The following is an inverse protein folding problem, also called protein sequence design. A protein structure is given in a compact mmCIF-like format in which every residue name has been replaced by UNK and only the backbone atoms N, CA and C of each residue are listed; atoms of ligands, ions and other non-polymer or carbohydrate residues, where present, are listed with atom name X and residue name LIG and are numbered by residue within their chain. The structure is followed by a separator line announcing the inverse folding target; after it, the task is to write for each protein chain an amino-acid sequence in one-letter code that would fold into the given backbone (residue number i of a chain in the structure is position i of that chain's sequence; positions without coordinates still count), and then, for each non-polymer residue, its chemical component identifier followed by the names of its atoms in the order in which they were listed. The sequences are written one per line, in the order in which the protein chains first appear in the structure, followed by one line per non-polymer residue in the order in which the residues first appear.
data_IF_516488252883
#
_entry.id   IF_516488252883
#
_cell.length_a   1.000
_cell.length_b   1.000
_cell.length_c   1.000
_cell.angle_alpha   90.00
_cell.angle_beta   90.00
_cell.angle_gamma   90.00
#
_symmetry.space_group_name_H-M   'P 1'
#
loop_
_entity.id
_entity.type
_entity.pdbx_description
1 polymer ?
#
# COMPACT_ATOMS: atom_id res chain seq x y z
N UNK A 1 22.06 -73.75 27.80
CA UNK A 1 20.92 -73.35 28.43
C UNK A 1 21.25 -72.23 29.46
N UNK A 2 22.82 -71.89 30.06
CA UNK A 2 22.78 -70.85 30.77
C UNK A 2 23.23 -69.18 30.12
N UNK A 3 23.74 -69.35 28.59
CA UNK A 3 23.93 -68.56 27.56
C UNK A 3 22.66 -67.97 27.27
N UNK A 4 21.47 -68.58 27.58
CA UNK A 4 20.39 -67.79 26.81
C UNK A 4 19.37 -67.17 27.59
N UNK A 5 19.67 -67.00 29.07
CA UNK A 5 19.12 -66.44 30.28
C UNK A 5 20.31 -64.88 30.54
N UNK A 6 20.94 -64.81 29.81
CA UNK A 6 21.94 -63.41 29.73
C UNK A 6 21.37 -62.81 29.03
N UNK A 7 20.89 -63.21 27.88
CA UNK A 7 20.57 -62.02 26.46
C UNK A 7 19.19 -61.52 26.59
N UNK A 8 18.00 -62.41 27.32
CA UNK A 8 17.06 -62.09 27.72
C UNK A 8 17.21 -60.63 28.52
N UNK A 9 18.21 -60.56 29.42
CA UNK A 9 18.27 -59.68 30.81
C UNK A 9 18.44 -58.22 30.16
N UNK A 10 19.13 -58.14 28.99
CA UNK A 10 19.76 -57.27 28.47
C UNK A 10 18.98 -56.39 27.63
N UNK A 11 17.77 -57.39 27.05
CA UNK A 11 17.13 -56.35 26.44
C UNK A 11 15.91 -55.62 26.89
N UNK A 12 16.05 -55.95 28.08
CA UNK A 12 14.69 -54.72 29.18
C UNK A 12 15.27 -54.10 29.74
N UNK A 13 16.39 -53.26 29.39
CA UNK A 13 17.04 -52.14 29.99
C UNK A 13 17.54 -50.89 29.17
N UNK A 14 17.08 -50.87 28.09
CA UNK A 14 17.07 -49.75 27.04
C UNK A 14 15.50 -49.07 27.41
N UNK A 15 15.86 -47.95 27.98
CA UNK A 15 14.74 -47.04 28.68
C UNK A 15 14.36 -46.33 27.14
N UNK A 16 13.04 -46.06 27.12
CA UNK A 16 12.24 -45.04 26.28
C UNK A 16 12.68 -43.55 26.08
N UNK A 17 13.69 -43.15 25.71
CA UNK A 17 14.07 -41.69 25.91
C UNK A 17 13.92 -40.96 24.89
N UNK A 18 13.80 -41.41 24.18
CA UNK A 18 13.34 -40.32 22.57
C UNK A 18 12.22 -39.70 22.38
N UNK A 19 11.31 -40.28 23.05
CA UNK A 19 9.53 -39.39 23.33
C UNK A 19 9.46 -37.97 24.22
N UNK A 20 10.50 -38.43 25.35
CA UNK A 20 10.24 -37.31 26.04
C UNK A 20 10.80 -35.76 25.67
N UNK A 21 12.55 -36.09 25.42
CA UNK A 21 12.86 -34.77 24.66
C UNK A 21 12.39 -33.86 24.00
N UNK A 22 11.18 -34.11 22.96
CA UNK A 22 11.02 -33.61 22.06
C UNK A 22 9.73 -32.66 22.59
N UNK A 23 8.94 -33.31 23.94
CA UNK A 23 7.98 -33.06 24.60
C UNK A 23 8.58 -31.47 25.31
N UNK A 24 9.49 -31.41 25.83
CA UNK A 24 10.49 -30.66 26.93
C UNK A 24 10.78 -29.96 25.50
N UNK A 25 11.28 -29.61 24.41
CA UNK A 25 11.97 -28.61 23.76
C UNK A 25 10.43 -27.89 23.38
N UNK A 26 9.43 -28.83 22.70
CA UNK A 26 8.10 -28.10 22.43
C UNK A 26 7.62 -27.13 23.32
N UNK A 27 7.73 -27.43 24.79
CA UNK A 27 6.93 -26.69 25.38
C UNK A 27 7.50 -25.30 26.50
N UNK A 28 8.99 -25.59 26.29
CA UNK A 28 9.31 -24.49 26.38
C UNK A 28 9.44 -23.57 25.66
N UNK A 29 9.86 -23.39 24.17
CA UNK A 29 9.44 -22.83 23.02
C UNK A 29 8.06 -22.21 22.98
N UNK A 30 6.77 -22.80 23.47
CA UNK A 30 5.37 -22.36 23.52
C UNK A 30 5.77 -21.20 24.74
N UNK A 31 6.22 -21.65 25.71
CA UNK A 31 6.15 -20.92 26.94
C UNK A 31 7.09 -19.16 26.90
N UNK A 32 8.49 -19.68 25.87
CA UNK A 32 8.64 -18.60 25.13
C UNK A 32 8.08 -17.35 24.29
N UNK A 33 7.24 -18.04 23.05
CA UNK A 33 6.18 -17.78 22.26
C UNK A 33 5.03 -16.43 22.98
N UNK A 34 4.47 -17.56 23.82
CA UNK A 34 3.59 -16.83 24.91
C UNK A 34 4.21 -15.43 25.58
N UNK A 35 5.21 -15.37 26.36
CA UNK A 35 6.25 -14.29 26.62
C UNK A 35 6.41 -13.37 25.77
N UNK A 36 6.56 -13.97 24.72
CA UNK A 36 6.75 -12.92 23.14
C UNK A 36 5.32 -11.92 23.06
N UNK A 37 4.54 -12.75 22.94
CA UNK A 37 2.91 -12.28 22.40
C UNK A 37 2.72 -11.27 22.96
N UNK A 38 3.39 -11.37 25.32
CA UNK A 38 2.60 -10.80 26.01
C UNK A 38 3.33 -9.55 26.05
N UNK A 39 4.88 -9.32 25.80
CA UNK A 39 5.37 -8.48 25.65
C UNK A 39 4.85 -7.56 24.27
N UNK A 40 4.92 -7.96 23.43
CA UNK A 40 4.30 -7.04 22.16
C UNK A 40 2.70 -6.50 22.56
N UNK A 41 1.71 -7.37 23.04
CA UNK A 41 0.20 -6.87 23.31
C UNK A 41 0.78 -5.46 24.53
N UNK A 42 1.63 -5.58 25.83
CA UNK A 42 2.08 -4.68 26.77
C UNK A 42 2.39 -3.28 25.47
N UNK A 43 3.08 -3.16 24.66
CA UNK A 43 3.94 -3.06 24.05
C UNK A 43 2.71 -1.67 23.12
N UNK A 44 2.00 -2.94 22.75
CA UNK A 44 0.48 -2.06 21.76
C UNK A 44 -0.56 -1.45 22.43
N UNK A 45 -0.58 -1.94 23.47
CA UNK A 45 -1.55 -1.07 24.76
C UNK A 45 -0.31 0.08 25.32
N UNK A 46 0.41 -0.15 25.56
CA UNK A 46 1.43 1.09 25.43
C UNK A 46 1.11 2.43 24.55
N UNK A 47 1.31 1.91 23.37
CA UNK A 47 1.20 2.60 22.14
C UNK A 47 0.20 3.37 21.97
N UNK A 48 -1.08 2.88 21.78
CA UNK A 48 -2.66 3.21 21.92
C UNK A 48 -3.17 4.02 22.87
N UNK A 49 -2.57 4.12 24.79
CA UNK A 49 -2.26 4.53 25.22
C UNK A 49 -1.74 6.13 25.04
N UNK A 50 -0.63 5.75 24.43
CA UNK A 50 0.38 7.07 24.50
C UNK A 50 -0.14 8.09 22.82
N UNK A 51 -1.28 7.57 22.15
CA UNK A 51 -1.91 7.49 21.30
C UNK A 51 -3.37 8.74 21.53
N UNK A 52 -4.35 7.51 22.43
CA UNK A 52 -4.83 8.72 23.18
C UNK A 52 -4.70 9.75 24.01
N UNK A 53 -3.56 9.73 24.49
CA UNK A 53 -2.82 10.66 25.31
C UNK A 53 -2.51 12.25 24.60
N UNK A 54 -2.45 12.28 22.99
CA UNK A 54 -1.72 13.22 22.58
C UNK A 54 -3.56 14.11 22.96
N UNK A 55 -2.90 15.39 23.28
CA UNK A 55 -4.07 16.76 23.54
C UNK A 55 -4.66 16.66 22.07
N UNK A 56 -6.33 16.79 22.23
CA UNK A 56 -6.97 17.81 21.30
C UNK A 56 -5.88 19.05 20.57
N UNK A 57 -6.28 19.31 19.57
CA UNK A 57 -5.70 20.25 19.04
C UNK A 57 -6.28 21.45 19.53
N UNK A 58 -5.40 22.42 20.46
CA UNK A 58 -6.12 23.43 21.07
C UNK A 58 -6.80 24.08 19.90
N UNK A 59 -7.97 24.43 20.38
CA UNK A 59 -8.80 25.36 19.87
C UNK A 59 -8.02 26.97 19.71
N UNK A 60 -7.83 26.83 18.19
CA UNK A 60 -7.36 28.45 17.75
C UNK A 60 -8.59 29.20 17.92
N UNK A 61 -8.00 30.52 18.29
CA UNK A 61 -9.17 31.54 17.89
C UNK A 61 -9.62 31.69 16.83
N UNK A 62 -11.16 32.13 16.40
CA UNK A 62 -11.96 32.03 15.31
C UNK A 62 -11.41 32.70 14.14
N UNK A 63 -11.01 32.09 13.10
CA UNK A 63 -9.58 33.15 11.82
C UNK A 63 -11.10 33.88 11.10
N UNK A 64 -11.21 34.72 10.89
CA UNK A 64 -11.37 35.68 9.74
C UNK A 64 -12.00 34.79 8.77
N UNK A 65 -12.88 34.83 7.64
CA UNK A 65 -12.73 33.88 6.58
C UNK A 65 -12.04 34.13 5.49
N UNK A 66 -11.07 33.64 5.35
CA UNK A 66 -10.11 33.43 3.72
C UNK A 66 -11.14 32.55 2.90
N UNK A 67 -10.69 32.61 1.52
CA UNK A 67 -11.63 32.53 0.57
C UNK A 67 -11.47 31.09 -0.10
N UNK A 68 -12.70 30.76 -0.20
CA UNK A 68 -13.22 29.29 -1.37
C UNK A 68 -12.27 28.61 -1.61
N UNK A 69 -11.60 27.54 -1.22
CA UNK A 69 -10.96 26.61 -2.15
C UNK A 69 -11.65 26.10 -3.14
N UNK A 70 -11.57 25.65 -3.93
CA UNK A 70 -11.93 24.89 -5.40
C UNK A 70 -12.71 23.79 -4.80
N UNK A 71 -14.14 23.24 -5.58
CA UNK A 71 -14.72 22.21 -4.79
C UNK A 71 -13.56 20.45 -5.71
N UNK A 72 -14.34 19.86 -5.08
CA UNK A 72 -13.40 18.80 -5.57
C UNK A 72 -14.85 18.21 -6.32
N UNK A 73 -14.40 17.59 -7.75
CA UNK A 73 -15.48 17.18 -8.76
C UNK A 73 -16.03 15.96 -8.03
N UNK A 74 -17.54 16.18 -7.79
CA UNK A 74 -18.58 14.87 -7.76
C UNK A 74 -18.36 14.26 -9.39
N UNK A 75 -18.00 13.26 -8.88
CA UNK A 75 -17.85 12.03 -10.10
C UNK A 75 -19.66 11.73 -10.44
N UNK A 76 -19.72 11.41 -11.73
CA UNK A 76 -21.59 11.36 -11.34
C UNK A 76 -21.69 9.86 -11.08
N UNK A 77 -22.83 9.75 -10.24
CA UNK A 77 -23.48 8.48 -9.72
C UNK A 77 -23.71 7.48 -10.77
N UNK A 78 -22.69 6.62 -11.31
CA UNK A 78 -23.58 5.94 -12.47
C UNK A 78 -22.65 4.26 -12.49
N UNK A 79 -23.37 3.01 -11.44
CA UNK A 79 -23.82 1.84 -11.89
C UNK A 79 -24.24 1.32 -10.53
N UNK A 80 -26.08 0.60 -11.00
CA UNK A 80 -26.31 0.26 -10.14
C UNK A 80 -25.98 -1.26 -9.40
N UNK A 81 -25.62 -1.29 -8.81
CA UNK A 81 -25.30 -3.00 -8.61
C UNK A 81 -24.04 -3.11 -7.50
N UNK A 82 -23.27 -2.30 -7.48
CA UNK A 82 -21.85 -2.21 -7.30
C UNK A 82 -21.80 -1.75 -5.59
N UNK A 83 -21.67 -2.33 -4.32
CA UNK A 83 -21.78 -2.58 -3.15
C UNK A 83 -20.77 -1.00 -2.86
N UNK A 84 -21.51 0.20 -2.03
CA UNK A 84 -21.02 0.89 -2.05
C UNK A 84 -19.80 0.80 -0.73
N UNK A 85 -18.85 0.11 -0.75
CA UNK A 85 -17.88 0.16 0.46
C UNK A 85 -17.29 1.52 0.33
N UNK A 86 -16.97 1.91 1.58
CA UNK A 86 -15.77 2.80 1.41
C UNK A 86 -14.83 2.48 1.11
N UNK A 87 -13.82 3.00 0.01
CA UNK A 87 -12.81 2.54 0.03
C UNK A 87 -11.36 3.15 1.27
N UNK A 88 -11.08 1.90 1.81
CA UNK A 88 -10.08 2.65 2.66
C UNK A 88 -9.72 4.32 2.54
N UNK A 89 -9.67 5.25 3.60
CA UNK A 89 -9.19 5.87 3.45
C UNK A 89 -7.64 6.12 4.03
N UNK A 90 -6.77 5.73 3.24
CA UNK A 90 -5.37 5.69 3.67
C UNK A 90 -5.43 7.30 3.57
N UNK A 91 -5.19 7.93 4.82
CA UNK A 91 -5.22 9.56 5.37
C UNK A 91 -5.24 9.57 6.55
N UNK A 92 -5.82 8.50 7.31
CA UNK A 92 -6.01 9.02 8.87
C UNK A 92 -5.02 8.55 9.82
N UNK A 93 -3.63 8.79 9.35
CA UNK A 93 -2.75 8.76 10.38
C UNK A 93 -1.43 9.37 10.48
N UNK A 94 -1.61 10.78 10.62
CA UNK A 94 -0.90 11.94 10.29
C UNK A 94 -0.37 12.33 8.92
N UNK A 95 -0.35 13.67 9.21
CA UNK A 95 0.02 15.02 7.78
C UNK A 95 1.37 14.86 7.57
N UNK A 96 2.17 14.20 8.47
CA UNK A 96 3.70 13.69 8.16
C UNK A 96 3.75 12.49 7.70
N UNK A 97 3.01 11.23 7.31
CA UNK A 97 2.86 9.67 6.62
C UNK A 97 2.79 10.65 5.34
N UNK A 98 1.95 11.50 4.87
CA UNK A 98 2.00 11.79 3.30
C UNK A 98 3.27 12.25 2.89
N UNK A 99 4.12 12.73 3.70
CA UNK A 99 5.39 13.62 3.15
C UNK A 99 6.65 12.87 2.25
N UNK A 100 5.95 11.59 2.73
CA UNK A 100 6.97 10.91 2.02
C UNK A 100 6.53 9.33 1.52
N UNK A 101 5.02 9.50 1.38
CA UNK A 101 4.22 8.73 1.06
C UNK A 101 3.49 8.92 -0.42
N UNK A 102 3.77 9.52 -1.99
CA UNK A 102 2.90 10.00 -2.95
C UNK A 102 1.71 8.92 -2.88
N UNK A 103 1.11 9.63 -3.36
CA UNK A 103 -0.02 9.06 -4.47
C UNK A 103 -0.29 8.61 -5.32
N UNK A 104 -0.32 7.04 -5.15
CA UNK A 104 -0.17 5.77 -6.70
C UNK A 104 -1.44 5.53 -7.07
N UNK A 105 -1.36 5.61 -8.41
CA UNK A 105 -2.68 5.04 -9.11
C UNK A 105 -1.98 4.24 -10.55
N UNK A 106 -2.38 3.06 -10.87
CA UNK A 106 -1.77 2.17 -11.88
C UNK A 106 -3.68 2.26 -12.75
N UNK A 107 -3.64 2.39 -13.93
CA UNK A 107 -4.73 1.92 -15.31
C UNK A 107 -4.14 1.88 -16.21
N UNK A 108 -5.08 0.53 -16.81
CA UNK A 108 -4.44 -0.12 -17.95
C UNK A 108 -5.98 0.11 -19.00
N UNK A 109 -5.57 0.51 -20.08
CA UNK A 109 -6.35 0.07 -21.53
C UNK A 109 -6.25 -1.23 -22.40
N UNK A 110 -6.68 -1.96 -22.23
CA UNK A 110 -7.35 -3.22 -22.57
C UNK A 110 -8.73 -3.60 -23.59
N UNK A 111 -8.27 -3.71 -25.01
CA UNK A 111 -9.03 -4.21 -26.23
C UNK A 111 -9.64 -5.34 -26.23
N UNK A 112 -10.70 -5.84 -26.30
CA UNK A 112 -11.31 -7.19 -26.72
C UNK A 112 -12.00 -6.80 -27.88
N UNK A 113 -11.75 -8.14 -28.52
CA UNK A 113 -12.32 -8.07 -30.09
C UNK A 113 -13.13 -9.73 -30.40
N UNK A 114 -13.86 -9.79 -30.69
CA UNK A 114 -14.62 -10.95 -31.16
C UNK A 114 -15.12 -11.23 -32.57
N UNK A 115 -14.98 -12.06 -33.66
CA UNK A 115 -15.50 -12.38 -34.70
C UNK A 115 -14.13 -12.73 -35.45
N UNK A 116 -14.52 -12.66 -36.54
CA UNK A 116 -13.49 -13.07 -37.81
C UNK A 116 -13.11 -12.08 -38.62
N UNK A 117 -11.97 -11.99 -38.41
CA UNK A 117 -11.74 -10.24 -39.52
C UNK A 117 -10.41 -11.04 -40.25
N UNK A 118 -11.09 -11.23 -41.93
CA UNK A 118 -9.92 -11.62 -42.62
C UNK A 118 -8.64 -10.45 -43.02
N UNK A 119 -9.36 -9.51 -43.29
CA UNK A 119 -8.76 -8.13 -43.76
C UNK A 119 -7.74 -7.63 -43.01
N UNK A 120 -8.30 -7.15 -41.37
CA UNK A 120 -7.66 -6.55 -40.56
C UNK A 120 -7.74 -7.75 -39.39
N UNK A 121 -6.87 -8.82 -38.87
CA UNK A 121 -7.23 -9.67 -37.78
C UNK A 121 -6.63 -8.76 -36.50
N UNK A 122 -7.28 -8.59 -35.58
CA UNK A 122 -7.03 -7.97 -34.27
C UNK A 122 -7.23 -9.58 -33.09
N UNK A 123 -6.28 -9.15 -32.37
CA UNK A 123 -6.04 -9.47 -31.33
C UNK A 123 -7.27 -10.35 -30.27
N UNK A 124 -7.88 -11.28 -30.06
CA UNK A 124 -8.96 -11.32 -29.14
C UNK A 124 -9.01 -10.74 -28.20
N UNK A 125 -7.73 -10.26 -27.59
CA UNK A 125 -7.63 -9.17 -26.43
C UNK A 125 -5.87 -8.99 -26.23
N UNK A 126 -5.79 -7.33 -26.37
CA UNK A 126 -5.28 -6.93 -26.46
C UNK A 126 -4.76 -5.76 -24.71
N UNK A 127 -3.56 -5.65 -24.70
CA UNK A 127 -3.67 -4.80 -23.74
C UNK A 127 -2.29 -3.34 -24.40
N UNK A 128 -2.95 -2.06 -24.42
CA UNK A 128 -2.13 -0.87 -25.43
C UNK A 128 -1.32 -0.47 -24.41
N UNK A 129 -1.80 -0.04 -23.02
CA UNK A 129 -1.45 0.71 -22.68
C UNK A 129 -1.69 0.26 -21.21
N UNK A 130 -0.40 0.09 -19.98
CA UNK A 130 -0.50 0.60 -18.59
C UNK A 130 -0.12 1.55 -17.96
N UNK A 131 -0.78 2.70 -17.42
CA UNK A 131 -0.21 3.79 -16.78
C UNK A 131 0.16 3.60 -14.95
N UNK A 132 1.03 4.23 -15.02
CA UNK A 132 1.65 4.58 -13.33
C UNK A 132 1.82 5.90 -13.46
N UNK A 133 0.65 6.64 -12.24
CA UNK A 133 1.15 7.64 -11.47
C UNK A 133 1.28 7.48 -10.50
N UNK A 134 2.51 8.56 -10.25
CA UNK A 134 3.13 8.91 -9.04
C UNK A 134 2.74 10.37 -8.85
N UNK A 135 2.41 10.70 -7.68
CA UNK A 135 2.23 12.42 -7.15
C UNK A 135 2.49 12.64 -6.01
N UNK A 136 2.96 13.86 -5.72
CA UNK A 136 3.20 14.16 -4.04
C UNK A 136 3.54 15.49 -4.04
N UNK A 137 3.05 15.96 -2.97
CA UNK A 137 3.31 17.36 -2.29
C UNK A 137 5.34 17.03 -2.17
N UNK A 138 5.74 17.83 -1.87
CA UNK A 138 7.18 17.73 -1.82
C UNK A 138 7.70 18.60 -0.63
N UNK A 139 6.42 20.19 -1.02
CA UNK A 139 7.00 21.13 0.18
C UNK A 139 5.45 21.86 0.14
N UNK A 140 5.15 22.55 0.85
CA UNK A 140 4.16 23.84 1.11
C UNK A 140 3.96 24.17 -0.42
N UNK A 141 5.05 24.50 -1.27
CA UNK A 141 4.90 25.33 -2.91
C UNK A 141 5.32 24.71 -4.08
N UNK A 142 5.90 23.34 -3.95
CA UNK A 142 6.33 22.42 -5.10
C UNK A 142 5.51 21.26 -4.50
N UNK A 143 5.09 20.94 -5.91
CA UNK A 143 4.17 19.08 -6.03
C UNK A 143 5.41 19.10 -7.31
N UNK A 144 4.93 17.48 -7.09
CA UNK A 144 6.31 16.37 -8.25
C UNK A 144 4.99 15.62 -8.76
N UNK A 145 5.11 15.30 -9.96
CA UNK A 145 3.64 14.59 -10.77
C UNK A 145 4.88 14.00 -11.88
N UNK A 146 4.49 12.77 -11.54
CA UNK A 146 5.45 11.76 -12.71
C UNK A 146 4.54 10.45 -13.53
N UNK A 147 4.63 10.20 -14.37
CA UNK A 147 3.48 9.22 -15.26
C UNK A 147 4.55 8.65 -16.25
N UNK A 148 4.06 6.76 -16.15
CA UNK A 148 5.16 6.40 -16.95
C UNK A 148 4.21 5.49 -17.39
N UNK A 149 4.11 5.49 -18.84
CA UNK A 149 3.73 4.69 -19.44
C UNK A 149 4.76 3.06 -19.69
N UNK A 150 3.76 2.08 -19.93
CA UNK A 150 4.05 0.45 -20.14
C UNK A 150 3.62 0.13 -21.60
N UNK A 151 3.83 -0.24 -22.00
CA UNK A 151 3.06 -0.42 -24.09
C UNK A 151 3.86 -1.96 -24.43
N UNK A 152 3.41 -2.71 -25.25
CA UNK A 152 4.42 -3.20 -26.26
C UNK A 152 5.14 -3.19 -26.53
N UNK A 153 6.06 -1.25 -26.74
CA UNK A 153 6.99 -0.89 -27.33
C UNK A 153 7.87 -0.54 -26.19
N UNK A 154 7.84 -0.96 -25.04
CA UNK A 154 8.26 -0.69 -23.78
C UNK A 154 7.69 0.20 -23.06
N UNK A 155 8.76 0.89 -21.39
CA UNK A 155 8.36 1.65 -20.99
C UNK A 155 8.78 3.47 -21.54
N UNK A 156 7.73 3.88 -21.11
CA UNK A 156 8.15 5.09 -21.73
C UNK A 156 7.94 6.69 -20.28
N UNK A 157 8.32 7.85 -20.37
CA UNK A 157 7.69 8.68 -19.55
C UNK A 157 7.12 9.44 -20.20
N UNK A 158 6.01 9.68 -19.73
CA UNK A 158 4.37 10.05 -20.44
C UNK A 158 4.48 11.50 -19.66
N UNK A 159 4.54 11.96 -18.68
CA UNK A 159 5.14 13.24 -18.10
C UNK A 159 5.61 13.23 -16.89
N UNK A 160 6.90 14.47 -16.31
CA UNK A 160 7.36 14.19 -15.25
C UNK A 160 7.88 15.72 -15.10
N UNK A 161 6.91 16.39 -14.39
CA UNK A 161 6.92 17.69 -13.86
C UNK A 161 6.94 17.87 -12.53
N UNK A 162 7.86 19.11 -12.47
CA UNK A 162 7.49 19.92 -10.85
C UNK A 162 6.52 21.21 -10.97
N UNK A 163 5.49 21.37 -10.21
CA UNK A 163 4.52 22.68 -10.46
C UNK A 163 5.28 23.02 -9.07
N UNK A 164 5.58 24.36 -9.19
CA UNK A 164 5.62 25.54 -8.26
C UNK A 164 4.37 26.24 -8.32
N UNK A 165 3.76 26.23 -6.92
CA UNK A 165 2.45 26.52 -6.67
C UNK A 165 2.44 28.13 -6.04
N UNK A 166 3.41 28.73 -5.54
CA UNK A 166 3.76 29.83 -5.47
C UNK A 166 4.65 30.62 -5.66
N UNK A 167 5.02 31.08 -6.51
CA UNK A 167 5.68 31.99 -6.66
C UNK A 167 5.66 33.56 -6.48
N UNK A 168 6.93 34.49 -6.50
CA UNK A 168 6.21 35.72 -6.20
C UNK A 168 5.43 36.46 -7.22
N UNK A 169 4.36 37.38 -6.67
CA UNK A 169 3.67 38.13 -8.04
C UNK A 169 1.98 36.70 -8.00
N UNK A 170 2.34 35.81 -7.52
CA UNK A 170 0.95 34.61 -7.30
C UNK A 170 0.73 34.09 -8.68
N UNK A 171 2.06 33.66 -9.55
CA UNK A 171 2.73 32.79 -10.52
C UNK A 171 2.55 31.67 -10.15
N UNK A 172 2.24 30.66 -11.23
CA UNK A 172 2.62 29.10 -10.95
C UNK A 172 2.76 28.92 -12.22
N UNK A 173 4.25 27.71 -12.07
CA UNK A 173 4.62 27.24 -13.17
C UNK A 173 5.31 25.68 -13.13
N UNK A 174 5.36 25.16 -13.93
CA UNK A 174 5.25 23.84 -14.48
C UNK A 174 6.67 23.67 -15.09
N UNK A 175 7.92 23.02 -14.65
CA UNK A 175 9.19 22.56 -14.78
C UNK A 175 9.05 21.25 -15.15
N UNK A 176 9.23 20.71 -16.46
CA UNK A 176 9.73 19.36 -17.00
C UNK A 176 9.02 18.77 -17.92
N UNK A 177 8.77 17.58 -18.50
CA UNK A 177 8.24 16.88 -19.43
C UNK A 177 6.36 17.25 -19.36
N UNK A 178 6.04 17.50 -19.97
CA UNK A 178 4.48 17.21 -20.24
C UNK A 178 3.71 17.76 -21.34
N UNK A 179 2.32 17.26 -22.04
CA UNK A 179 2.16 17.18 -22.78
C UNK A 179 1.54 18.68 -23.27
N UNK A 180 1.68 19.12 -24.72
CA UNK A 180 1.03 20.53 -24.96
C UNK A 180 -0.38 20.54 -24.70
N UNK A 181 -0.78 21.52 -23.80
CA UNK A 181 -2.29 21.79 -23.31
C UNK A 181 -3.28 22.41 -24.33
N UNK A 182 -2.87 21.93 -25.65
CA UNK A 182 -3.57 22.38 -26.96
C UNK A 182 -4.75 21.25 -27.16
N UNK A 183 -5.90 21.43 -27.29
CA UNK A 183 -6.97 20.51 -27.73
C UNK A 183 -8.52 20.82 -26.64
N UNK A 184 -9.33 20.18 -27.19
CA UNK A 184 -10.74 20.60 -25.90
C UNK A 184 -10.60 19.59 -25.12
N UNK A 185 -10.68 19.74 -23.93
CA UNK A 185 -11.12 19.92 -22.57
C UNK A 185 -12.44 19.02 -22.76
#
# INVERSE_FOLDING_TARGET
MRTLAILTCLILLMPGRLSAQAAVDTQERLNALEERIRVLEAEIQALKGAQASQPPPAELPPAEPAPAAPRVAQVPAGTPGAPSQPLPVYGGGSTSAKLLNPDISIIGDFLGSAGHNEVGPVPALEMHETELSLQAIIDPYARGDVFLSFGPEGVELEEGYLTFTALPGGFVTKIGKMRSSFGVV
#
